data_IF_678568669842
#
_entry.id   IF_678568669842
#
_cell.length_a   1.000
_cell.length_b   1.000
_cell.length_c   1.000
_cell.angle_alpha   90.00
_cell.angle_beta   90.00
_cell.angle_gamma   90.00
#
_symmetry.space_group_name_H-M   'P 1'
#
loop_
_entity.id
_entity.type
_entity.pdbx_description
1 polymer ?
#
# COMPACT_ATOMS: atom_id res chain seq x y z
N UNK A 1 35.01 45.50 -6.72
CA UNK A 1 35.38 44.87 -5.29
C UNK A 1 34.56 43.97 -4.40
N UNK A 2 35.36 42.95 -4.33
CA UNK A 2 34.91 41.73 -3.20
C UNK A 2 33.41 41.48 -3.24
N UNK A 3 34.03 39.95 -3.21
CA UNK A 3 33.47 38.48 -2.67
C UNK A 3 32.63 39.05 -1.25
N UNK A 4 31.81 38.15 -1.16
CA UNK A 4 31.05 36.94 -0.05
C UNK A 4 30.49 35.89 -0.27
N UNK A 5 30.92 34.90 -0.05
CA UNK A 5 30.71 33.58 -0.03
C UNK A 5 29.86 33.54 1.19
N UNK A 6 28.63 33.32 1.04
CA UNK A 6 27.81 31.72 2.89
C UNK A 6 27.88 30.55 2.17
N UNK A 7 28.78 29.81 2.71
CA UNK A 7 28.33 28.60 2.88
C UNK A 7 26.92 27.90 3.99
N UNK A 8 26.22 27.06 3.76
CA UNK A 8 25.67 26.43 4.93
C UNK A 8 26.01 24.86 4.91
N UNK A 9 26.93 25.06 5.99
CA UNK A 9 27.42 23.69 6.35
C UNK A 9 26.48 22.94 7.58
N UNK A 10 26.28 21.77 7.46
CA UNK A 10 25.55 20.39 7.79
C UNK A 10 25.68 20.60 9.49
N UNK A 11 24.42 21.30 10.17
CA UNK A 11 24.40 21.19 11.75
C UNK A 11 23.25 20.28 11.37
N UNK A 12 23.27 18.94 12.51
CA UNK A 12 22.10 18.23 12.80
C UNK A 12 21.34 18.85 13.87
N UNK A 13 19.81 19.08 13.89
CA UNK A 13 18.69 19.18 15.00
C UNK A 13 17.24 19.00 14.35
N UNK A 14 16.88 17.85 14.92
CA UNK A 14 14.97 18.04 14.95
C UNK A 14 14.54 19.58 14.67
N UNK A 15 13.89 19.62 13.16
CA UNK A 15 12.89 20.21 13.00
C UNK A 15 11.97 19.52 12.14
N UNK A 16 11.03 19.67 12.14
CA UNK A 16 9.70 19.66 11.82
C UNK A 16 9.57 20.44 10.12
N UNK A 17 9.81 19.59 8.66
CA UNK A 17 10.19 20.49 7.75
C UNK A 17 8.98 21.23 7.38
N UNK A 18 9.37 22.63 6.60
CA UNK A 18 8.35 23.66 6.33
C UNK A 18 7.54 23.09 5.03
N UNK A 19 7.72 22.01 4.89
CA UNK A 19 6.56 21.50 3.37
C UNK A 19 5.43 21.43 4.44
N UNK A 20 5.31 20.88 5.74
CA UNK A 20 3.46 21.05 5.61
C UNK A 20 3.07 22.19 5.93
N UNK A 21 3.63 23.32 5.56
CA UNK A 21 3.16 25.22 5.82
C UNK A 21 3.08 25.66 4.46
N UNK A 22 3.49 24.65 3.60
CA UNK A 22 3.25 25.68 1.95
C UNK A 22 1.97 24.36 1.73
N UNK A 23 1.51 22.99 2.00
CA UNK A 23 0.36 22.30 1.84
C UNK A 23 -0.82 23.16 2.73
N UNK A 24 -0.89 23.14 3.83
CA UNK A 24 -1.93 23.93 4.46
C UNK A 24 -2.20 25.23 3.92
N UNK A 25 -1.34 26.38 3.01
CA UNK A 25 -1.65 27.37 2.90
C UNK A 25 -2.58 27.30 1.27
N UNK A 26 -2.11 26.33 0.74
CA UNK A 26 -2.64 25.82 -0.86
C UNK A 26 -4.13 25.57 -0.57
N UNK A 27 -4.66 24.50 0.44
CA UNK A 27 -5.62 24.19 0.76
C UNK A 27 -6.72 25.04 1.56
N UNK A 28 -5.87 25.94 2.18
CA UNK A 28 -7.17 27.11 2.72
C UNK A 28 -7.51 28.04 1.75
N UNK A 29 -6.78 28.51 0.75
CA UNK A 29 -6.98 29.33 -0.43
C UNK A 29 -8.17 28.32 -1.68
N UNK A 30 -7.92 27.41 -1.10
CA UNK A 30 -8.63 26.51 -2.08
C UNK A 30 -9.76 26.82 -1.38
N UNK A 31 -10.36 26.77 -0.23
CA UNK A 31 -11.28 26.44 0.75
C UNK A 31 -12.11 27.73 0.75
N UNK A 32 -11.51 28.82 0.24
CA UNK A 32 -12.31 30.11 0.11
C UNK A 32 -12.74 29.95 -1.44
N UNK A 33 -11.97 29.49 -2.49
CA UNK A 33 -12.60 29.57 -3.63
C UNK A 33 -13.39 28.63 -4.05
N UNK A 34 -13.72 27.75 -3.43
CA UNK A 34 -14.78 26.21 -3.36
C UNK A 34 -15.98 26.90 -2.94
N UNK A 35 -16.27 27.92 -1.70
CA UNK A 35 -17.34 27.91 -1.01
C UNK A 35 -17.88 28.90 -1.94
N UNK A 36 -17.28 30.19 -2.78
CA UNK A 36 -17.94 30.57 -3.92
C UNK A 36 -18.59 29.49 -4.99
N UNK A 37 -18.53 28.50 -5.06
CA UNK A 37 -18.56 27.58 -6.44
C UNK A 37 -20.02 26.89 -5.46
N UNK A 38 -20.04 26.56 -4.49
CA UNK A 38 -21.28 25.90 -4.09
C UNK A 38 -22.70 26.65 -4.42
N UNK A 39 -22.44 27.62 -5.19
CA UNK A 39 -23.57 28.46 -4.89
C UNK A 39 -24.33 29.04 -6.47
N UNK A 40 -23.10 28.39 -7.47
CA UNK A 40 -23.49 28.53 -9.04
C UNK A 40 -23.44 27.63 -10.11
N UNK A 41 -24.18 27.77 -11.06
CA UNK A 41 -23.99 26.70 -12.16
C UNK A 41 -22.64 27.04 -12.92
N UNK A 42 -21.81 26.68 -13.17
CA UNK A 42 -20.53 26.53 -13.94
C UNK A 42 -20.43 26.61 -15.10
N UNK A 43 -19.92 27.86 -15.70
CA UNK A 43 -19.66 28.27 -17.16
C UNK A 43 -19.05 27.77 -17.80
N UNK A 44 -18.51 27.20 -18.77
CA UNK A 44 -18.11 26.27 -19.62
C UNK A 44 -16.60 26.26 -19.51
N UNK A 45 -15.92 27.52 -18.95
CA UNK A 45 -14.57 28.40 -18.80
C UNK A 45 -14.50 27.71 -17.16
N UNK A 46 -15.05 27.68 -16.41
CA UNK A 46 -14.79 27.63 -15.42
C UNK A 46 -14.75 26.08 -14.62
N UNK A 47 -15.49 25.11 -16.18
CA UNK A 47 -15.20 23.51 -16.14
C UNK A 47 -14.06 23.53 -16.83
N UNK A 48 -12.97 24.70 -17.80
CA UNK A 48 -12.02 24.30 -18.21
C UNK A 48 -10.70 24.26 -17.28
N UNK A 49 -11.35 25.57 -16.37
CA UNK A 49 -10.23 25.76 -15.21
C UNK A 49 -9.57 24.37 -14.33
N UNK A 50 -11.44 24.35 -14.22
CA UNK A 50 -11.38 22.82 -13.55
C UNK A 50 -10.56 21.56 -13.81
N UNK A 51 -10.65 20.96 -15.32
CA UNK A 51 -9.77 20.18 -15.53
C UNK A 51 -8.31 20.44 -16.14
N UNK A 52 -8.10 21.69 -15.65
CA UNK A 52 -6.82 21.94 -16.07
C UNK A 52 -5.90 21.97 -14.07
N UNK A 53 -6.80 22.40 -13.05
CA UNK A 53 -6.44 21.66 -11.95
C UNK A 53 -6.29 20.39 -11.56
N UNK A 54 -7.45 19.73 -12.10
CA UNK A 54 -7.31 18.16 -12.16
C UNK A 54 -6.23 17.52 -12.47
N UNK A 55 -5.77 17.82 -13.74
CA UNK A 55 -4.33 17.41 -14.18
C UNK A 55 -3.27 18.07 -13.81
N UNK A 56 -3.28 19.23 -12.74
CA UNK A 56 -2.20 19.49 -12.15
C UNK A 56 -1.90 18.60 -11.33
N UNK A 57 -2.70 18.28 -10.41
CA UNK A 57 -3.06 17.09 -9.11
C UNK A 57 -1.92 16.04 -9.63
N UNK A 58 -2.79 15.42 -11.07
CA UNK A 58 -2.47 14.01 -11.49
C UNK A 58 -0.87 14.04 -11.66
N UNK A 59 -0.54 15.09 -12.60
CA UNK A 59 1.18 15.84 -12.35
C UNK A 59 1.98 15.79 -11.45
N UNK A 60 1.47 16.40 -9.87
CA UNK A 60 2.35 16.39 -8.70
C UNK A 60 2.16 15.62 -8.48
N UNK A 61 1.01 14.40 -8.65
CA UNK A 61 1.26 13.39 -8.02
C UNK A 61 2.54 12.35 -8.29
N UNK A 62 2.62 12.27 -9.78
CA UNK A 62 3.71 11.23 -10.77
C UNK A 62 4.23 12.23 -10.37
N UNK A 63 5.13 13.75 -10.21
CA UNK A 63 5.92 13.60 -10.03
C UNK A 63 6.52 13.28 -8.17
N UNK A 64 5.59 13.39 -7.30
CA UNK A 64 6.00 12.66 -6.18
C UNK A 64 6.26 11.39 -5.93
N UNK A 65 5.46 10.83 -6.95
CA UNK A 65 5.45 9.05 -6.58
C UNK A 65 7.21 8.62 -7.83
N UNK A 66 7.93 9.78 -8.86
CA UNK A 66 9.22 9.35 -8.58
C UNK A 66 10.18 9.85 -7.93
N UNK A 67 9.81 11.09 -6.80
CA UNK A 67 10.60 11.65 -5.78
C UNK A 67 10.98 10.50 -4.46
N UNK A 68 9.28 9.83 -4.55
CA UNK A 68 9.37 8.46 -3.90
C UNK A 68 10.49 7.39 -3.87
N UNK A 69 10.09 6.96 -5.14
CA UNK A 69 10.54 5.82 -5.45
C UNK A 69 12.29 6.28 -5.72
N UNK A 70 12.83 7.15 -5.88
CA UNK A 70 14.06 7.62 -6.01
C UNK A 70 14.73 7.73 -4.54
N UNK A 71 13.94 8.31 -3.31
CA UNK A 71 14.20 7.93 -2.04
C UNK A 71 14.67 6.91 -1.60
N UNK A 72 13.14 5.77 -2.12
CA UNK A 72 12.82 4.33 -1.35
C UNK A 72 14.29 3.29 -1.94
N UNK A 73 15.13 3.87 -3.37
CA UNK A 73 15.93 2.68 -4.30
C UNK A 73 17.17 3.29 -3.71
N UNK A 74 17.16 4.86 -3.44
CA UNK A 74 18.52 5.10 -2.64
C UNK A 74 18.64 4.21 -1.67
N UNK A 75 17.52 4.56 -0.35
CA UNK A 75 17.58 3.78 0.76
C UNK A 75 17.94 2.50 0.86
N UNK A 76 17.20 1.72 -0.11
CA UNK A 76 17.47 0.29 -0.24
C UNK A 76 18.75 -0.32 -0.47
N UNK A 77 19.14 0.19 -2.02
CA UNK A 77 20.49 0.27 -2.12
C UNK A 77 21.79 0.54 -0.95
N UNK A 78 21.63 1.06 -0.13
CA UNK A 78 22.61 1.31 0.81
C UNK A 78 22.17 0.12 1.92
N UNK A 79 20.93 -0.30 1.93
CA UNK A 79 20.59 -1.66 2.50
C UNK A 79 21.04 -3.13 2.19
N UNK A 80 21.28 -2.73 0.79
CA UNK A 80 21.97 -3.73 0.15
C UNK A 80 23.49 -3.91 0.48
N UNK A 81 23.84 -2.89 0.24
CA UNK A 81 25.40 -2.37 0.25
C UNK A 81 25.85 -3.20 1.89
N UNK A 82 25.23 -2.56 2.61
CA UNK A 82 25.65 -2.76 4.11
C UNK A 82 25.21 -4.23 4.89
N UNK A 83 24.05 -4.54 4.18
CA UNK A 83 23.28 -5.67 4.57
C UNK A 83 23.53 -6.80 4.00
N UNK A 84 23.46 -6.54 3.15
CA UNK A 84 23.47 -7.67 1.92
C UNK A 84 22.47 -8.20 1.53
N UNK A 85 20.49 -7.94 1.84
CA UNK A 85 19.61 -7.90 1.58
C UNK A 85 18.74 -7.05 1.27
N UNK A 86 17.44 -6.88 0.88
CA UNK A 86 16.63 -6.16 1.14
C UNK A 86 15.84 -5.69 1.91
N UNK A 87 15.58 -5.54 3.42
CA UNK A 87 14.93 -5.78 4.37
C UNK A 87 14.29 -4.19 4.53
N UNK A 88 13.39 -4.19 3.86
CA UNK A 88 12.39 -2.55 4.09
C UNK A 88 10.96 -2.66 4.01
N UNK A 89 10.27 -1.39 4.43
CA UNK A 89 9.03 -2.00 5.55
C UNK A 89 8.02 -1.77 4.03
N UNK A 90 7.10 -2.61 4.24
CA UNK A 90 6.07 -2.88 3.38
C UNK A 90 4.48 -3.11 3.68
N UNK A 91 3.51 -3.54 2.87
CA UNK A 91 2.04 -3.71 3.15
C UNK A 91 2.15 -4.88 4.78
N UNK A 92 2.55 -5.51 4.76
CA UNK A 92 2.72 -6.76 5.53
C UNK A 92 4.08 -6.66 7.08
N UNK A 93 4.80 -6.08 6.65
CA UNK A 93 5.98 -5.98 7.14
C UNK A 93 6.32 -4.24 7.64
N UNK A 94 6.69 -4.35 9.07
CA UNK A 94 7.38 -2.89 9.72
C UNK A 94 8.66 -3.33 9.97
N UNK A 95 9.81 -1.84 9.35
CA UNK A 95 11.25 -2.21 9.86
C UNK A 95 11.53 -0.84 10.31
N UNK A 96 12.31 -1.22 11.07
CA UNK A 96 13.16 0.27 12.27
C UNK A 96 14.43 -0.50 11.79
N UNK A 97 14.87 0.49 11.64
CA UNK A 97 16.70 0.54 12.08
C UNK A 97 17.13 1.73 12.83
N UNK A 98 18.26 1.56 13.33
CA UNK A 98 19.48 2.81 14.45
C UNK A 98 19.66 3.67 13.07
N UNK A 99 19.82 5.00 14.24
CA UNK A 99 20.30 5.72 13.01
C UNK A 99 21.58 5.62 12.23
N UNK A 100 22.77 4.77 12.64
CA UNK A 100 24.16 4.62 12.32
C UNK A 100 23.52 2.70 11.20
N UNK A 101 21.99 2.92 10.79
CA UNK A 101 22.33 1.52 10.06
C UNK A 101 22.68 0.32 10.46
N UNK A 102 23.52 0.43 11.98
CA UNK A 102 23.97 -0.82 12.07
C UNK A 102 23.03 -2.23 12.97
N UNK A 103 22.17 -1.62 13.34
CA UNK A 103 21.00 -2.44 13.96
C UNK A 103 19.69 -2.45 12.97
N UNK A 104 18.77 -3.29 13.25
CA UNK A 104 17.06 -2.89 13.16
C UNK A 104 16.56 -4.13 13.18
N UNK A 105 15.23 -3.67 13.87
CA UNK A 105 13.89 -4.61 14.08
C UNK A 105 13.22 -4.91 13.01
N UNK A 106 12.52 -6.05 12.97
CA UNK A 106 11.61 -6.33 11.65
C UNK A 106 10.25 -6.71 12.29
N UNK A 107 9.15 -6.55 11.72
CA UNK A 107 7.91 -7.04 12.58
C UNK A 107 7.19 -7.71 11.13
N UNK A 108 7.28 -9.09 10.95
CA UNK A 108 6.40 -9.87 10.18
C UNK A 108 4.66 -10.13 10.55
N UNK A 109 4.21 -9.16 9.82
CA UNK A 109 2.91 -9.42 10.61
C UNK A 109 1.96 -10.55 9.84
N UNK A 110 2.45 -11.35 8.42
CA UNK A 110 1.91 -12.49 7.96
C UNK A 110 2.47 -13.66 8.80
N UNK A 111 3.88 -13.86 8.63
CA UNK A 111 4.68 -14.68 9.36
C UNK A 111 4.18 -14.85 10.73
N UNK A 112 3.76 -13.84 11.63
CA UNK A 112 3.70 -13.51 13.13
C UNK A 112 4.96 -13.17 14.07
N UNK A 113 5.83 -12.68 12.96
CA UNK A 113 7.48 -13.06 13.80
C UNK A 113 7.93 -11.46 13.79
N UNK A 114 8.98 -11.64 14.64
CA UNK A 114 9.66 -10.36 15.42
C UNK A 114 11.18 -10.79 15.16
N UNK A 115 12.08 -9.75 14.20
CA UNK A 115 13.85 -9.80 14.16
C UNK A 115 14.41 -9.01 14.67
N UNK A 116 15.09 -9.06 15.64
CA UNK A 116 16.11 -8.05 15.71
C UNK A 116 17.39 -8.44 15.33
N UNK A 117 17.72 -7.99 14.65
CA UNK A 117 19.74 -7.69 14.02
C UNK A 117 20.54 -6.71 14.24
N UNK A 118 21.71 -7.57 14.53
CA UNK A 118 23.01 -6.46 14.62
C UNK A 118 23.49 -6.98 13.68
N UNK A 119 24.88 -6.04 12.82
CA UNK A 119 25.93 -5.73 11.93
C UNK A 119 27.11 -5.98 12.73
N UNK A 120 28.26 -6.67 13.31
CA UNK A 120 29.60 -6.52 13.85
C UNK A 120 30.55 -7.54 13.01
N UNK A 121 31.49 -7.04 13.37
CA UNK A 121 32.97 -7.89 12.96
C UNK A 121 33.13 -8.88 13.37
N UNK A 122 33.53 -9.83 12.63
CA UNK A 122 33.36 -11.56 12.88
C UNK A 122 33.65 -11.89 14.13
N UNK A 123 35.27 -11.29 14.62
CA UNK A 123 35.64 -11.53 15.77
C UNK A 123 34.65 -11.13 16.78
N UNK A 124 33.68 -10.17 16.98
CA UNK A 124 33.79 -9.55 17.70
C UNK A 124 31.69 -10.49 18.40
N UNK A 125 31.46 -10.74 19.11
CA UNK A 125 30.66 -11.62 19.97
C UNK A 125 29.48 -10.75 20.08
N UNK A 126 28.51 -11.00 20.18
CA UNK A 126 26.57 -9.97 20.60
C UNK A 126 26.59 -11.38 21.35
N UNK A 127 25.84 -11.02 22.42
CA UNK A 127 25.50 -11.24 23.69
C UNK A 127 23.50 -11.63 23.20
N UNK A 128 22.97 -12.09 24.13
CA UNK A 128 21.50 -12.21 24.02
C UNK A 128 21.14 -10.83 25.20
N UNK A 129 21.97 -10.24 25.96
CA UNK A 129 21.81 -9.02 26.93
C UNK A 129 21.88 -7.70 25.45
N UNK A 130 22.65 -7.77 24.75
CA UNK A 130 22.70 -6.95 23.79
C UNK A 130 21.11 -6.23 23.11
N UNK A 131 21.08 -8.02 22.23
CA UNK A 131 20.17 -8.15 21.70
C UNK A 131 18.98 -7.69 22.49
N UNK A 132 18.50 -7.62 23.34
CA UNK A 132 17.94 -7.50 24.62
C UNK A 132 17.09 -6.21 24.65
N UNK A 133 18.63 -5.22 24.99
CA UNK A 133 18.81 -4.23 25.13
C UNK A 133 18.28 -3.53 23.73
N UNK A 134 18.33 -3.77 22.66
CA UNK A 134 18.31 -3.14 21.61
C UNK A 134 16.87 -3.21 20.75
N UNK A 135 16.36 -4.62 21.26
CA UNK A 135 14.24 -4.76 21.26
C UNK A 135 14.14 -3.46 22.34
N UNK A 136 14.36 -3.14 23.21
CA UNK A 136 14.08 -2.43 24.43
C UNK A 136 14.05 -0.96 23.86
N UNK A 137 14.73 -0.70 23.19
CA UNK A 137 15.55 0.97 22.48
C UNK A 137 14.07 0.80 21.67
N UNK A 138 14.16 -0.19 20.50
CA UNK A 138 13.16 -0.23 19.20
C UNK A 138 11.95 -0.07 19.83
N UNK A 139 11.24 -0.85 20.69
CA UNK A 139 10.04 -0.87 21.51
C UNK A 139 9.67 0.88 22.31
N UNK A 140 10.74 1.21 22.61
CA UNK A 140 10.40 2.70 22.85
C UNK A 140 9.91 3.51 21.73
N UNK A 141 10.88 3.83 20.87
CA UNK A 141 10.36 4.39 19.49
C UNK A 141 9.50 4.22 18.90
N UNK A 142 9.05 2.99 18.49
CA UNK A 142 7.70 2.33 17.39
C UNK A 142 6.70 1.67 18.27
N UNK A 143 6.77 2.00 19.89
CA UNK A 143 5.55 1.11 20.59
C UNK A 143 4.40 1.05 19.83
N UNK A 144 3.80 2.05 18.77
CA UNK A 144 2.43 1.60 17.95
C UNK A 144 2.50 0.23 17.55
N UNK A 145 3.36 0.10 16.86
CA UNK A 145 3.91 -1.12 15.86
C UNK A 145 3.66 -2.63 17.04
N UNK A 146 4.37 -3.04 18.11
CA UNK A 146 3.99 -3.79 19.06
C UNK A 146 2.56 -3.64 19.82
N UNK A 147 1.91 -2.57 20.17
CA UNK A 147 0.91 -2.57 20.21
C UNK A 147 -0.04 -3.47 19.92
N UNK A 148 -0.04 -3.21 18.81
CA UNK A 148 -0.42 -4.26 17.55
C UNK A 148 -0.95 -5.62 17.83
N UNK A 149 0.36 -6.05 18.92
CA UNK A 149 -0.14 -7.62 18.83
C UNK A 149 -0.17 -7.58 20.40
N UNK A 150 -0.68 -6.84 21.25
CA UNK A 150 -0.87 -6.98 22.28
C UNK A 150 -0.72 -7.83 23.24
N UNK A 151 1.24 -7.53 23.20
CA UNK A 151 2.05 -8.42 24.12
C UNK A 151 1.77 -7.80 25.75
N UNK A 152 0.86 -8.36 26.27
CA UNK A 152 1.29 -7.83 27.88
C UNK A 152 2.36 -8.71 28.75
N UNK A 153 3.22 -8.89 27.84
CA UNK A 153 4.86 -9.55 28.36
C UNK A 153 5.49 -9.41 27.09
N UNK A 154 6.34 -8.52 27.42
CA UNK A 154 7.81 -9.10 26.18
C UNK A 154 7.91 -10.17 26.21
N UNK A 155 8.82 -10.57 24.86
CA UNK A 155 8.68 -12.09 24.36
C UNK A 155 9.80 -12.46 25.14
N UNK A 156 9.87 -13.85 25.00
CA UNK A 156 10.29 -14.80 25.88
C UNK A 156 11.58 -15.29 25.11
N UNK A 157 12.89 -14.21 25.05
CA UNK A 157 13.99 -14.51 24.11
C UNK A 157 15.04 -15.82 25.12
N UNK A 158 14.71 -16.32 26.18
CA UNK A 158 15.64 -17.67 26.75
C UNK A 158 14.98 -19.12 25.98
N UNK A 159 14.11 -18.95 24.96
CA UNK A 159 13.28 -20.15 24.28
C UNK A 159 14.08 -19.63 22.72
N UNK A 160 14.80 -18.57 22.48
CA UNK A 160 15.28 -18.30 21.01
C UNK A 160 16.96 -18.36 21.15
N UNK A 161 17.52 -19.29 20.05
CA UNK A 161 18.34 -19.30 19.49
C UNK A 161 18.89 -17.79 18.66
N UNK A 162 20.32 -17.83 19.06
CA UNK A 162 21.23 -16.30 18.01
C UNK A 162 21.47 -17.47 16.94
N UNK A 163 20.85 -16.58 15.65
CA UNK A 163 21.59 -16.92 14.42
C UNK A 163 22.34 -16.28 13.95
N UNK A 164 23.43 -16.99 13.22
CA UNK A 164 24.06 -15.73 12.49
C UNK A 164 24.17 -16.13 11.36
N UNK A 165 24.37 -15.30 10.11
CA UNK A 165 24.60 -14.74 8.66
C UNK A 165 25.95 -14.40 8.34
N UNK A 166 26.71 -14.02 7.23
CA UNK A 166 27.77 -13.47 6.38
C UNK A 166 26.80 -12.94 5.86
N UNK A 167 27.52 -11.61 5.68
CA UNK A 167 27.51 -10.71 4.50
C UNK A 167 28.51 -10.53 3.40
N UNK A 168 27.99 -11.68 2.11
CA UNK A 168 28.74 -12.21 1.16
C UNK A 168 28.30 -11.59 -0.23
N UNK A 169 28.93 -12.05 -1.03
CA UNK A 169 28.86 -11.25 -2.57
C UNK A 169 27.32 -12.33 -3.26
N UNK A 170 27.45 -13.75 -2.50
CA UNK A 170 26.38 -13.95 -3.05
C UNK A 170 24.83 -14.10 -2.24
N UNK A 171 24.56 -13.07 -0.97
CA UNK A 171 23.72 -12.58 -0.28
C UNK A 171 23.57 -11.31 -1.34
N UNK A 172 24.48 -11.10 -1.49
CA UNK A 172 24.03 -9.31 -2.21
C UNK A 172 23.56 -9.76 -3.49
N UNK A 173 24.31 -10.79 -4.23
CA UNK A 173 23.41 -10.71 -5.65
C UNK A 173 21.63 -10.98 -5.73
N UNK A 174 21.43 -12.09 -4.50
CA UNK A 174 20.05 -12.48 -4.10
C UNK A 174 19.29 -11.30 -3.92
N UNK A 175 19.94 -10.23 -2.93
CA UNK A 175 19.50 -9.16 -2.75
C UNK A 175 19.10 -8.04 -4.02
N UNK A 176 20.13 -8.00 -5.10
CA UNK A 176 19.54 -7.41 -6.30
C UNK A 176 18.75 -8.06 -7.15
N UNK A 177 18.74 -9.43 -6.86
CA UNK A 177 17.53 -10.02 -7.96
C UNK A 177 15.98 -9.66 -7.37
N UNK A 178 15.98 -9.97 -5.77
CA UNK A 178 14.90 -9.15 -5.26
C UNK A 178 14.49 -7.71 -5.07
N UNK A 179 15.91 -7.12 -5.45
CA UNK A 179 15.12 -5.44 -5.52
C UNK A 179 14.93 -5.41 -7.31
N UNK A 180 15.31 -5.92 -8.36
CA UNK A 180 14.50 -6.12 -9.56
C UNK A 180 13.24 -6.51 -10.03
N UNK A 181 13.17 -7.40 -8.99
CA UNK A 181 11.72 -7.89 -8.71
C UNK A 181 10.50 -7.45 -7.87
N UNK A 182 11.54 -6.71 -6.83
CA UNK A 182 10.37 -5.13 -5.85
C UNK A 182 9.79 -4.13 -7.15
N UNK A 183 11.03 -3.63 -8.27
CA UNK A 183 10.70 -2.21 -9.18
C UNK A 183 9.57 -3.33 -9.99
N UNK A 184 9.82 -4.52 -10.35
CA UNK A 184 8.68 -4.83 -11.29
C UNK A 184 7.18 -4.80 -10.56
N UNK A 185 7.09 -5.34 -9.37
CA UNK A 185 6.17 -5.19 -8.76
C UNK A 185 5.24 -3.97 -8.45
N UNK A 186 6.13 -3.25 -8.20
CA UNK A 186 5.61 -2.03 -7.66
C UNK A 186 5.43 -0.58 -9.21
N UNK A 187 5.81 -1.63 -10.33
CA UNK A 187 5.55 -1.07 -11.65
C UNK A 187 4.29 -1.57 -12.03
N UNK A 188 3.94 -2.80 -11.98
CA UNK A 188 2.59 -3.27 -11.91
C UNK A 188 1.65 -2.72 -11.23
N UNK A 189 1.22 -2.59 -9.66
CA UNK A 189 1.02 -1.53 -8.75
C UNK A 189 -0.05 -0.15 -9.37
N UNK A 190 1.68 0.26 -9.71
CA UNK A 190 0.95 1.92 -10.47
C UNK A 190 0.92 1.94 -12.13
N UNK A 191 0.99 0.92 -12.51
CA UNK A 191 0.12 0.77 -13.57
C UNK A 191 -1.58 0.48 -13.62
N UNK A 192 -1.73 -0.37 -12.09
CA UNK A 192 -3.39 -0.35 -12.06
C UNK A 192 -4.13 0.89 -11.13
N UNK A 193 -2.90 1.46 -10.71
CA UNK A 193 -3.27 2.78 -10.19
C UNK A 193 -3.99 4.03 -11.65
N UNK A 194 -2.67 3.92 -12.37
CA UNK A 194 -3.07 4.56 -13.72
C UNK A 194 -4.52 4.29 -14.48
N UNK A 195 -4.99 2.71 -14.20
CA UNK A 195 -6.26 2.34 -14.81
C UNK A 195 -7.05 2.90 -14.17
N UNK A 196 -7.27 2.67 -12.68
CA UNK A 196 -8.11 2.86 -11.69
C UNK A 196 -8.49 4.33 -11.75
N UNK A 197 -7.72 5.57 -12.29
CA UNK A 197 -7.52 7.04 -12.74
C UNK A 197 -8.78 6.81 -13.82
N UNK A 198 -8.01 6.14 -14.75
CA UNK A 198 -8.81 6.09 -16.00
C UNK A 198 -10.06 5.44 -16.40
N UNK A 199 -10.50 4.52 -15.15
CA UNK A 199 -11.72 4.34 -15.35
C UNK A 199 -12.71 5.31 -14.37
N UNK A 200 -12.46 5.77 -13.55
CA UNK A 200 -13.11 6.69 -12.91
C UNK A 200 -13.24 7.56 -13.90
N UNK A 201 -12.36 9.02 -14.20
CA UNK A 201 -12.57 9.62 -15.11
C UNK A 201 -13.63 9.44 -16.89
N UNK A 202 -13.89 7.91 -17.07
CA UNK A 202 -14.59 7.55 -17.92
C UNK A 202 -15.99 7.56 -17.27
N UNK A 203 -16.05 6.95 -15.97
CA UNK A 203 -17.17 6.70 -15.50
C UNK A 203 -17.65 8.39 -14.70
N UNK A 204 -16.85 9.23 -14.75
CA UNK A 204 -17.37 10.58 -14.64
C UNK A 204 -17.81 11.91 -15.42
N UNK A 205 -17.96 11.00 -16.82
CA UNK A 205 -18.24 11.48 -18.29
C UNK A 205 -16.79 11.63 -18.91
N UNK A 206 -15.85 11.54 -18.35
CA UNK A 206 -14.98 11.91 -19.20
C UNK A 206 -14.67 11.28 -20.80
N UNK A 207 -14.17 12.07 -22.14
CA UNK A 207 -14.30 10.95 -23.32
C UNK A 207 -13.39 9.66 -23.82
N UNK A 208 -13.80 8.78 -23.77
CA UNK A 208 -13.14 7.70 -23.90
C UNK A 208 -11.63 7.48 -24.32
N UNK A 209 -11.82 8.27 -25.39
CA UNK A 209 -10.84 8.19 -26.32
C UNK A 209 -9.25 9.77 -25.66
N UNK A 210 -10.12 10.55 -25.00
CA UNK A 210 -9.15 11.20 -24.05
C UNK A 210 -8.93 10.80 -22.53
N UNK A 211 -9.26 9.82 -22.29
CA UNK A 211 -9.04 9.17 -21.13
C UNK A 211 -8.02 7.99 -21.81
N UNK A 212 -8.26 7.24 -22.41
CA UNK A 212 -7.08 6.10 -23.14
C UNK A 212 -5.73 6.95 -23.55
N UNK A 213 -5.70 8.00 -24.03
CA UNK A 213 -4.56 8.98 -24.56
C UNK A 213 -4.26 9.34 -23.60
N UNK A 214 -4.44 9.97 -22.27
CA UNK A 214 -3.83 10.49 -21.01
C UNK A 214 -3.24 8.91 -20.07
N UNK A 215 -3.79 7.98 -20.23
CA UNK A 215 -3.00 7.18 -19.65
C UNK A 215 -2.01 6.21 -20.15
N UNK A 216 -2.08 6.63 -21.75
CA UNK A 216 -1.12 5.94 -22.88
C UNK A 216 0.11 6.80 -22.61
N UNK A 217 0.18 8.60 -22.08
CA UNK A 217 1.01 9.03 -22.06
C UNK A 217 1.29 8.88 -20.61
N UNK A 218 0.88 8.37 -19.61
CA UNK A 218 0.95 8.28 -17.80
C UNK A 218 2.11 6.81 -17.99
N UNK A 219 1.50 5.67 -18.58
CA UNK A 219 2.22 4.45 -18.70
C UNK A 219 3.31 4.38 -19.35
N UNK A 220 3.76 5.69 -20.82
CA UNK A 220 5.05 5.52 -21.09
C UNK A 220 6.07 6.29 -20.56
N UNK A 221 5.74 7.55 -19.26
CA UNK A 221 6.09 8.11 -18.30
C UNK A 221 6.68 7.13 -17.28
N UNK A 222 5.60 6.08 -16.86
CA UNK A 222 6.28 5.41 -15.63
C UNK A 222 6.86 4.06 -16.10
N UNK A 223 7.17 3.67 -17.63
CA UNK A 223 7.98 2.76 -18.34
C UNK A 223 9.43 3.54 -18.12
N UNK A 224 9.54 4.59 -18.44
CA UNK A 224 11.13 5.40 -18.57
C UNK A 224 11.14 4.89 -17.58
N UNK A 225 10.43 5.33 -16.37
CA UNK A 225 10.97 5.52 -14.68
C UNK A 225 11.50 4.27 -14.25
N UNK A 226 10.55 3.04 -14.76
CA UNK A 226 11.19 1.57 -14.37
C UNK A 226 12.46 1.28 -15.06
N UNK A 227 13.02 2.03 -16.00
CA UNK A 227 13.67 1.63 -16.66
C UNK A 227 15.37 2.61 -16.43
N UNK A 228 15.01 3.88 -15.71
CA UNK A 228 15.88 4.73 -15.39
C UNK A 228 16.11 3.84 -13.77
N UNK A 229 15.25 3.42 -13.21
CA UNK A 229 15.17 2.73 -11.64
C UNK A 229 16.03 1.49 -11.95
N UNK A 230 16.19 0.64 -12.96
CA UNK A 230 17.14 -0.56 -13.17
C UNK A 230 18.11 -0.64 -13.59
N UNK A 231 18.54 0.59 -14.61
CA UNK A 231 20.00 1.13 -15.09
C UNK A 231 20.64 2.05 -13.61
N UNK A 232 19.83 2.41 -12.95
CA UNK A 232 20.39 2.58 -11.42
C UNK A 232 20.97 1.50 -10.50
N UNK A 233 20.13 0.80 -10.57
CA UNK A 233 20.20 -0.71 -9.30
C UNK A 233 21.49 -1.67 -10.00
N UNK A 234 21.71 -1.63 -11.61
CA UNK A 234 22.39 -2.14 -11.75
C UNK A 234 23.95 -1.27 -11.54
N UNK A 235 23.89 -0.46 -11.58
CA UNK A 235 25.26 0.67 -11.73
C UNK A 235 25.60 0.56 -10.28
N UNK A 236 24.52 0.41 -9.14
CA UNK A 236 25.08 0.23 -7.89
C UNK A 236 25.58 -0.81 -7.60
N UNK A 237 25.14 -1.88 -8.35
CA UNK A 237 25.59 -3.45 -8.23
C UNK A 237 27.39 -3.56 -8.19
N UNK A 238 27.61 -2.47 -9.56
CA UNK A 238 28.72 -2.75 -10.57
C UNK A 238 29.70 -2.29 -9.30
N UNK A 239 29.22 -1.26 -8.52
CA UNK A 239 30.47 -0.48 -7.59
C UNK A 239 30.58 -1.66 -6.65
N UNK A 240 29.71 -2.03 -6.40
CA UNK A 240 29.50 -2.95 -4.53
C UNK A 240 30.52 -4.26 -5.27
N UNK A 241 30.75 -4.76 -6.67
CA UNK A 241 31.47 -5.88 -6.51
C UNK A 241 33.15 -5.48 -6.85
N UNK A 242 33.47 -4.53 -6.59
CA UNK A 242 34.76 -3.54 -6.60
C UNK A 242 35.14 -3.55 -5.54
N UNK A 243 35.05 -4.01 -5.04
CA UNK A 243 35.48 -2.38 -3.04
C UNK A 243 35.70 -3.77 -2.34
N UNK A 244 36.78 -4.29 -1.88
CA UNK A 244 37.67 -4.85 -1.30
C UNK A 244 37.19 -4.69 0.43
N UNK A 245 36.32 -5.63 0.46
CA UNK A 245 35.97 -5.53 2.19
C UNK A 245 36.83 -6.18 2.87
N UNK A 246 37.98 -5.53 3.71
CA UNK A 246 39.29 -5.25 4.57
C UNK A 246 38.29 -6.20 5.87
N UNK A 247 37.25 -7.01 6.40
CA UNK A 247 36.98 -7.37 7.49
C UNK A 247 35.28 -7.85 6.84
N UNK A 248 35.38 -9.23 7.54
CA UNK A 248 34.54 -9.96 7.24
C UNK A 248 33.29 -9.72 8.35
N UNK A 249 31.94 -9.24 7.84
CA UNK A 249 31.02 -8.41 8.47
C UNK A 249 29.94 -9.97 8.51
N UNK A 250 29.58 -9.71 10.24
CA UNK A 250 28.19 -10.79 10.58
C UNK A 250 26.90 -10.41 11.17
N UNK A 251 26.16 -10.99 10.60
CA UNK A 251 24.69 -10.12 11.20
C UNK A 251 24.07 -11.35 12.62
N UNK A 252 24.01 -11.29 13.90
CA UNK A 252 23.66 -11.84 14.50
C UNK A 252 21.91 -11.19 15.07
N UNK A 253 21.06 -12.42 14.62
CA UNK A 253 19.93 -11.95 14.60
C UNK A 253 19.50 -12.93 15.93
N UNK A 254 18.05 -12.41 16.70
CA UNK A 254 17.11 -13.22 17.19
C UNK A 254 16.02 -12.94 16.87
N UNK A 255 15.37 -14.40 16.44
CA UNK A 255 14.01 -14.49 16.29
C UNK A 255 12.90 -14.81 17.07
N UNK A 256 12.30 -13.70 17.50
CA UNK A 256 11.01 -13.72 18.32
C UNK A 256 9.61 -14.09 17.69
N UNK A 257 9.28 -15.46 18.36
CA UNK A 257 7.97 -15.63 17.90
C UNK A 257 7.32 -15.45 18.58
N UNK A 258 6.06 -14.03 18.19
CA UNK A 258 4.92 -13.86 18.59
C UNK A 258 4.08 -14.59 19.17
N UNK A 259 3.09 -14.34 20.54
CA UNK A 259 2.41 -15.11 21.15
C UNK A 259 1.37 -16.23 19.76
N UNK A 260 0.85 -16.89 19.69
CA UNK A 260 0.43 -17.74 18.92
C UNK A 260 -1.50 -16.99 18.83
N UNK A 261 -1.30 -16.92 19.86
CA UNK A 261 -3.18 -15.91 20.52
C UNK A 261 -3.28 -14.95 19.40
N UNK A 262 -2.38 -14.54 19.27
CA UNK A 262 -2.22 -13.14 18.50
C UNK A 262 -2.21 -13.21 16.56
N UNK A 263 -3.23 -14.39 16.32
CA UNK A 263 -3.34 -14.27 14.76
C UNK A 263 -4.03 -13.19 14.11
N UNK A 264 -4.30 -13.06 12.80
CA UNK A 264 -5.22 -12.32 12.10
C UNK A 264 -6.43 -11.99 13.01
N UNK A 265 -7.67 -12.60 13.10
CA UNK A 265 -8.44 -12.79 14.09
C UNK A 265 -8.18 -11.72 15.01
N UNK A 266 -7.33 -12.37 16.34
CA UNK A 266 -6.89 -11.63 17.14
C UNK A 266 -6.70 -9.61 17.06
N UNK A 267 -5.59 -9.82 15.95
CA UNK A 267 -5.83 -7.83 15.45
C UNK A 267 -6.79 -7.73 14.62
N UNK A 268 -7.71 -8.34 13.83
CA UNK A 268 -9.07 -7.57 13.74
C UNK A 268 -9.99 -7.13 14.74
N UNK A 269 -9.83 -8.23 15.92
CA UNK A 269 -10.58 -7.74 17.02
C UNK A 269 -10.40 -6.10 17.41
N UNK A 270 -9.41 -5.53 17.36
CA UNK A 270 -9.04 -3.65 17.20
C UNK A 270 -10.25 -3.15 16.82
N UNK A 271 -10.46 -3.57 15.44
CA UNK A 271 -11.20 -2.72 14.32
C UNK A 271 -12.59 -3.48 14.42
N UNK A 272 -13.03 -4.37 15.32
CA UNK A 272 -14.71 -4.66 14.93
C UNK A 272 -15.81 -3.77 15.04
N UNK A 273 -15.32 -3.07 16.03
CA UNK A 273 -16.44 -2.04 16.68
C UNK A 273 -16.44 -0.83 15.38
N UNK A 274 -15.22 -0.36 14.72
CA UNK A 274 -15.40 0.88 13.73
C UNK A 274 -15.85 0.16 12.50
N UNK A 275 -15.32 -1.17 12.21
CA UNK A 275 -15.55 -2.73 10.80
C UNK A 275 -16.83 -2.43 10.79
N UNK A 276 -17.98 -2.88 11.81
CA UNK A 276 -19.06 -2.92 12.35
C UNK A 276 -20.01 -1.81 12.03
N UNK A 277 -19.48 -0.43 12.52
CA UNK A 277 -20.37 0.87 12.02
C UNK A 277 -20.19 1.18 10.58
N UNK A 278 -19.33 0.90 10.27
CA UNK A 278 -19.05 1.45 8.66
C UNK A 278 -19.56 0.07 8.06
N UNK A 279 -19.67 -0.87 8.08
CA UNK A 279 -20.93 -2.40 7.60
C UNK A 279 -22.26 -1.83 7.37
N UNK A 280 -22.42 -1.53 8.60
CA UNK A 280 -23.97 -1.28 9.02
C UNK A 280 -23.79 0.46 7.94
N UNK A 281 -23.08 1.21 7.61
CA UNK A 281 -23.20 2.60 7.19
C UNK A 281 -23.45 2.77 5.56
N UNK A 282 -22.60 2.02 5.17
CA UNK A 282 -22.57 1.45 3.81
C UNK A 282 -22.60 0.55 2.79
N UNK A 283 -23.96 -0.45 4.17
CA UNK A 283 -24.14 -1.78 3.78
C UNK A 283 -23.45 -2.73 2.66
N UNK A 284 -21.71 -2.65 3.33
CA UNK A 284 -21.07 -3.83 3.24
C UNK A 284 -20.98 -4.87 3.97
N UNK A 285 -20.89 -6.06 4.17
CA UNK A 285 -20.50 -7.08 5.04
C UNK A 285 -19.34 -7.16 5.48
N UNK A 286 -18.95 -7.37 7.14
CA UNK A 286 -18.02 -7.18 8.18
C UNK A 286 -17.21 -8.02 7.63
N UNK A 287 -17.19 -8.84 6.90
CA UNK A 287 -16.53 -10.04 6.75
C UNK A 287 -15.53 -10.13 5.57
N UNK A 288 -16.07 -8.92 4.32
CA UNK A 288 -15.64 -8.27 3.30
C UNK A 288 -14.40 -7.40 3.76
N UNK A 289 -15.04 -6.23 4.62
CA UNK A 289 -14.01 -5.11 4.96
C UNK A 289 -13.16 -5.53 5.91
N UNK A 290 -12.90 -6.89 6.48
CA UNK A 290 -11.84 -7.28 7.37
C UNK A 290 -11.17 -8.28 6.23
N UNK A 291 -11.81 -9.08 5.24
CA UNK A 291 -10.86 -9.89 4.06
C UNK A 291 -10.11 -9.10 3.32
N UNK A 292 -10.85 -7.85 3.07
CA UNK A 292 -9.69 -6.87 2.15
C UNK A 292 -8.69 -6.39 3.25
N UNK A 293 -9.30 -5.50 4.24
CA UNK A 293 -7.81 -5.30 4.90
C UNK A 293 -6.63 -6.29 5.39
N UNK A 294 -7.30 -7.30 5.61
CA UNK A 294 -6.35 -8.25 5.57
C UNK A 294 -4.93 -8.56 4.90
N UNK A 295 -6.32 -8.46 3.97
CA UNK A 295 -4.80 -8.77 2.25
C UNK A 295 -4.10 -7.24 2.27
N UNK A 296 -5.10 -6.52 2.63
CA UNK A 296 -3.75 -5.10 2.04
C UNK A 296 -3.33 -4.34 2.94
N UNK A 297 -2.85 -5.00 4.28
CA UNK A 297 -2.17 -4.63 5.14
C UNK A 297 -2.21 -5.73 5.88
N UNK A 298 -2.80 -6.78 6.47
CA UNK A 298 -2.37 -7.68 7.36
C UNK A 298 -2.89 -7.12 8.91
N UNK A 299 -3.48 -6.10 8.66
CA UNK A 299 -3.72 -4.97 10.18
C UNK A 299 -2.69 -4.52 10.48
N UNK A 300 -1.50 -3.83 9.49
CA UNK A 300 -0.73 -3.38 9.91
C UNK A 300 -1.41 -2.07 9.87
N UNK A 301 -1.21 -1.38 11.19
CA UNK A 301 -2.05 0.48 11.06
C UNK A 301 -1.01 1.07 10.81
N UNK A 302 0.24 0.58 10.52
CA UNK A 302 1.59 1.39 9.79
C UNK A 302 2.03 1.29 8.58
N UNK A 303 1.31 0.16 7.91
CA UNK A 303 1.07 -0.08 6.67
C UNK A 303 1.81 0.76 5.59
N UNK A 304 3.00 1.22 5.19
CA UNK A 304 3.31 1.95 4.12
C UNK A 304 3.75 1.40 2.91
N UNK A 305 2.89 1.08 1.89
CA UNK A 305 3.26 0.93 0.62
C UNK A 305 4.25 1.34 0.01
N UNK A 306 5.32 0.88 -0.70
CA UNK A 306 6.18 1.30 -1.89
C UNK A 306 5.66 2.59 -2.99
N UNK A 307 4.42 2.34 -2.64
CA UNK A 307 3.47 3.42 -3.81
C UNK A 307 2.13 3.90 -2.53
N UNK A 308 1.85 5.04 -2.99
CA UNK A 308 1.01 6.23 -2.18
C UNK A 308 -0.54 5.38 -1.98
N UNK A 309 -0.17 4.40 -1.50
CA UNK A 309 -1.89 4.04 -1.35
C UNK A 309 -1.28 3.74 0.55
N UNK A 310 -2.04 4.16 1.58
CA UNK A 310 -2.41 4.57 2.65
C UNK A 310 -2.94 3.98 3.80
N UNK A 311 -3.08 3.20 4.93
CA UNK A 311 -3.14 2.66 5.74
C UNK A 311 -4.09 1.33 5.61
N UNK A 312 -4.59 0.64 6.70
CA UNK A 312 -5.04 -0.44 6.81
C UNK A 312 -5.62 -1.06 5.27
N UNK A 313 -6.62 0.03 4.97
CA UNK A 313 -7.64 -0.60 3.23
C UNK A 313 -6.95 -0.27 2.40
N UNK A 314 -5.75 0.65 2.52
CA UNK A 314 -4.54 1.16 1.51
C UNK A 314 -5.44 1.57 -0.03
N UNK A 315 -5.70 2.74 1.01
CA UNK A 315 -6.41 3.75 -0.12
C UNK A 315 -5.47 4.29 -0.78
N UNK A 316 -5.91 4.78 -2.18
CA UNK A 316 -4.62 5.71 -3.27
C UNK A 316 -5.68 6.94 -3.25
N UNK A 317 -5.39 7.79 -2.20
CA UNK A 317 -5.59 9.34 -2.69
C UNK A 317 -6.64 10.14 -4.03
N UNK A 318 -5.49 9.80 -4.98
CA UNK A 318 -6.18 10.32 -6.49
C UNK A 318 -6.94 9.69 -7.24
N UNK A 319 -7.45 8.12 -6.52
CA UNK A 319 -7.72 7.81 -7.48
C UNK A 319 -9.40 7.25 -6.38
N UNK A 320 -9.46 6.30 -5.44
CA UNK A 320 -10.43 5.82 -4.36
C UNK A 320 -10.62 7.27 -3.40
N UNK A 321 -9.65 7.59 -3.32
CA UNK A 321 -10.09 8.46 -2.48
C UNK A 321 -10.65 9.88 -3.18
N UNK A 322 -10.63 10.36 -4.68
CA UNK A 322 -11.44 10.91 -4.90
C UNK A 322 -13.29 10.88 -5.07
N UNK A 323 -13.16 9.39 -4.83
CA UNK A 323 -14.55 8.86 -5.05
C UNK A 323 -14.89 9.27 -3.58
N UNK A 324 -14.01 8.67 -2.74
CA UNK A 324 -14.92 8.61 -1.63
C UNK A 324 -14.95 9.91 -1.15
N UNK A 325 -13.89 10.99 -1.22
CA UNK A 325 -14.40 12.44 -0.87
C UNK A 325 -15.36 13.07 -1.54
N UNK A 326 -15.48 12.93 -2.83
CA UNK A 326 -16.92 13.32 -3.60
C UNK A 326 -17.95 12.75 -2.78
N UNK A 327 -18.13 11.16 -2.25
CA UNK A 327 -19.40 10.62 -1.63
C UNK A 327 -19.10 11.10 -0.09
N UNK A 328 -18.62 11.49 0.46
CA UNK A 328 -18.74 12.02 1.77
C UNK A 328 -18.83 12.94 2.10
N UNK A 329 -18.06 14.16 1.38
CA UNK A 329 -17.85 15.61 1.86
C UNK A 329 -18.12 16.40 0.36
N UNK A 330 -18.46 15.78 -0.66
CA UNK A 330 -19.38 16.83 -1.74
C UNK A 330 -17.72 17.65 -2.53
N UNK A 331 -16.71 16.92 -2.26
CA UNK A 331 -15.20 17.43 -2.66
C UNK A 331 -14.54 16.31 -3.94
N UNK A 332 -14.44 16.73 -5.39
CA UNK A 332 -13.91 16.29 -6.00
C UNK A 332 -12.28 16.85 -6.19
N UNK A 333 -11.72 16.15 -5.32
CA UNK A 333 -10.04 16.17 -4.93
C UNK A 333 -9.54 14.91 -4.41
N UNK A 334 -8.27 14.91 -4.50
CA UNK A 334 -7.87 13.86 -3.17
C UNK A 334 -7.86 13.69 -1.65
N UNK A 335 -8.03 12.90 -1.44
CA UNK A 335 -8.19 12.57 0.28
C UNK A 335 -6.50 12.71 0.70
N UNK A 336 -6.61 13.57 1.81
CA UNK A 336 -5.26 13.92 2.36
C UNK A 336 -4.76 12.60 2.55
N UNK A 337 -3.11 12.54 2.69
CA UNK A 337 -2.40 11.42 3.65
C UNK A 337 -2.80 11.10 4.61
N UNK A 338 -3.00 12.32 5.39
CA UNK A 338 -2.47 12.15 6.65
C UNK A 338 -4.15 12.20 7.37
N UNK A 339 -4.98 12.45 7.11
CA UNK A 339 -6.42 11.58 7.14
C UNK A 339 -6.60 9.82 6.58
N UNK A 340 -5.99 9.37 5.34
CA UNK A 340 -6.04 8.38 5.33
C UNK A 340 -5.03 7.87 6.56
N UNK A 341 -3.87 7.74 7.48
CA UNK A 341 -3.32 7.48 8.14
C UNK A 341 -3.86 7.35 9.56
N UNK A 342 -5.08 8.15 9.82
CA UNK A 342 -6.25 7.36 10.71
C UNK A 342 -7.17 6.66 10.44
N UNK A 343 -6.85 5.55 11.55
CA UNK A 343 -7.19 4.28 11.24
C UNK A 343 -8.71 4.18 10.85
N UNK A 344 -9.29 5.15 11.60
CA UNK A 344 -10.84 4.91 11.95
C UNK A 344 -11.60 5.52 10.28
N UNK A 345 -10.77 6.46 9.87
CA UNK A 345 -10.98 7.29 8.81
C UNK A 345 -10.53 6.54 7.46
N UNK A 346 -9.51 5.45 7.68
CA UNK A 346 -9.30 4.54 6.51
C UNK A 346 -10.55 3.44 6.31
N UNK A 347 -10.65 2.89 7.33
CA UNK A 347 -11.87 2.08 7.67
C UNK A 347 -12.87 2.69 6.75
N UNK A 348 -13.25 3.74 7.13
CA UNK A 348 -14.75 5.04 6.66
C UNK A 348 -14.40 4.65 5.11
N UNK A 349 -13.23 5.06 4.68
CA UNK A 349 -13.18 5.94 3.13
C UNK A 349 -12.59 4.14 2.27
N UNK A 350 -12.33 2.61 3.13
CA UNK A 350 -11.93 2.06 2.28
C UNK A 350 -13.56 0.51 2.28
N UNK A 351 -13.87 1.45 3.23
CA UNK A 351 -15.93 0.63 3.32
C UNK A 351 -16.42 1.47 2.45
N UNK A 352 -16.82 2.37 1.97
CA UNK A 352 -16.73 3.86 1.39
C UNK A 352 -16.68 3.37 -0.20
N UNK A 353 -15.80 2.75 -0.18
CA UNK A 353 -15.07 2.65 -1.73
C UNK A 353 -15.75 1.51 -2.12
N UNK A 354 -15.62 0.28 -1.24
CA UNK A 354 -16.45 -1.27 -1.33
C UNK A 354 -17.55 -0.57 -2.14
N UNK A 355 -18.63 0.53 -1.44
CA UNK A 355 -19.67 0.56 -1.69
C UNK A 355 -20.30 1.30 -2.84
N UNK A 356 -18.89 2.03 -3.05
CA UNK A 356 -19.20 2.88 -4.69
C UNK A 356 -19.02 1.73 -5.47
N UNK A 357 -18.22 0.60 -5.61
CA UNK A 357 -17.92 -0.24 -6.49
C UNK A 357 -18.84 -0.88 -6.64
N UNK A 358 -20.00 -1.35 -5.53
CA UNK A 358 -21.09 -2.42 -5.37
C UNK A 358 -22.26 -1.85 -6.26
N UNK A 359 -22.55 -0.22 -5.23
CA UNK A 359 -23.84 0.42 -6.02
C UNK A 359 -23.96 1.18 -6.72
N UNK A 360 -22.81 1.71 -7.22
CA UNK A 360 -22.36 2.87 -7.91
C UNK A 360 -22.11 1.71 -9.69
N UNK A 361 -20.93 1.56 -9.47
CA UNK A 361 -20.02 1.64 -10.44
C UNK A 361 -20.35 -0.05 -11.21
N UNK A 362 -20.52 -1.11 -10.25
CA UNK A 362 -21.12 -2.74 -10.68
C UNK A 362 -22.50 -2.87 -10.24
N UNK A 363 -23.59 -1.69 -10.24
CA UNK A 363 -24.85 -1.72 -9.97
C UNK A 363 -25.93 -2.64 -10.76
N UNK A 364 -25.33 -2.67 -12.07
CA UNK A 364 -25.91 -3.59 -13.12
C UNK A 364 -25.90 -4.90 -12.83
N UNK A 365 -24.73 -5.23 -12.53
CA UNK A 365 -24.82 -6.63 -12.20
C UNK A 365 -25.53 -7.36 -11.27
N UNK A 366 -26.58 -7.98 -11.95
CA UNK A 366 -27.54 -8.57 -11.11
C UNK A 366 -27.30 -9.78 -9.64
N UNK A 367 -26.42 -10.56 -10.07
CA UNK A 367 -26.42 -11.86 -9.46
C UNK A 367 -25.59 -10.87 -8.18
N UNK A 368 -26.11 -11.11 -6.70
CA UNK A 368 -25.01 -10.63 -6.00
C UNK A 368 -23.91 -10.97 -5.74
N UNK A 369 -23.58 -12.59 -6.11
CA UNK A 369 -22.37 -13.12 -5.74
C UNK A 369 -21.17 -13.26 -6.90
N UNK A 370 -21.64 -12.94 -7.99
CA UNK A 370 -21.19 -12.63 -9.36
C UNK A 370 -20.53 -10.79 -9.25
N UNK A 371 -21.95 -10.28 -8.73
CA UNK A 371 -21.42 -8.45 -8.28
C UNK A 371 -20.24 -8.42 -6.96
N UNK A 372 -20.22 -9.09 -6.30
CA UNK A 372 -18.97 -9.60 -4.94
C UNK A 372 -17.28 -10.19 -5.49
N UNK A 373 -17.87 -10.72 -6.60
CA UNK A 373 -16.54 -11.17 -7.20
C UNK A 373 -15.95 -10.28 -7.76
N UNK A 374 -16.59 -9.22 -9.07
CA UNK A 374 -16.14 -8.00 -9.51
C UNK A 374 -16.18 -6.91 -8.88
N UNK A 375 -16.60 -6.91 -7.56
CA UNK A 375 -16.50 -5.40 -6.80
C UNK A 375 -14.88 -6.01 -6.31
N UNK A 376 -14.68 -7.11 -5.27
CA UNK A 376 -12.97 -7.11 -4.92
C UNK A 376 -12.27 -7.29 -6.36
N UNK A 377 -12.14 -8.00 -7.00
CA UNK A 377 -11.40 -7.66 -8.46
C UNK A 377 -11.23 -6.02 -8.56
N UNK A 378 -12.12 -5.63 -8.40
CA UNK A 378 -12.33 -4.05 -9.34
C UNK A 378 -11.69 -3.29 -8.04
N UNK A 379 -11.62 -3.67 -6.68
CA UNK A 379 -11.00 -2.61 -5.74
C UNK A 379 -9.75 -2.73 -5.68
N UNK A 380 -8.80 -3.90 -6.10
CA UNK A 380 -7.14 -4.12 -6.81
C UNK A 380 -6.97 -3.38 -7.94
N UNK A 381 -7.98 -3.86 -9.15
CA UNK A 381 -7.39 -3.55 -10.37
C UNK A 381 -8.32 -2.22 -11.21
N UNK A 382 -9.30 -1.91 -10.43
CA UNK A 382 -10.18 -1.32 -11.49
C UNK A 382 -11.61 -1.68 -11.98
N UNK A 383 -12.60 -1.33 -12.06
CA UNK A 383 -13.80 -1.69 -12.50
C UNK A 383 -13.75 -1.81 -14.14
N UNK A 384 -12.64 -0.81 -14.60
CA UNK A 384 -12.74 -1.13 -16.12
C UNK A 384 -11.53 -2.17 -16.72
N UNK A 385 -11.16 -2.66 -15.88
CA UNK A 385 -10.43 -3.63 -16.13
C UNK A 385 -11.36 -5.48 -15.68
N UNK A 386 -12.09 -5.12 -14.99
CA UNK A 386 -13.26 -6.00 -14.74
C UNK A 386 -13.75 -6.36 -16.06
N UNK A 387 -14.46 -4.74 -16.46
CA UNK A 387 -15.26 -4.64 -17.31
C UNK A 387 -14.53 -5.41 -18.84
N UNK A 388 -13.57 -5.88 -18.86
CA UNK A 388 -12.59 -5.72 -20.11
C UNK A 388 -12.41 -7.21 -20.29
N UNK A 389 -12.30 -7.85 -19.18
CA UNK A 389 -12.49 -9.75 -19.21
C UNK A 389 -13.73 -9.96 -19.90
N UNK A 390 -14.68 -9.54 -19.71
CA UNK A 390 -16.08 -9.76 -20.52
C UNK A 390 -16.20 -9.42 -21.74
N UNK A 391 -15.82 -7.99 -21.95
CA UNK A 391 -16.07 -7.47 -23.53
C UNK A 391 -15.05 -8.07 -23.97
N UNK A 392 -15.48 -8.95 -25.83
CA UNK A 392 -14.42 -8.90 -26.39
C UNK A 392 -13.99 -7.98 -27.33
N UNK A 393 -15.10 -6.94 -27.27
CA UNK A 393 -14.15 -5.51 -27.96
C UNK A 393 -12.88 -5.36 -27.02
N UNK A 394 -12.49 -5.32 -26.09
CA UNK A 394 -11.30 -5.24 -25.20
C UNK A 394 -12.12 -3.45 -24.03
N UNK A 395 -12.90 -3.22 -24.63
CA UNK A 395 -13.88 -1.69 -24.09
C UNK A 395 -13.69 -1.70 -22.41
N UNK A 396 -13.66 -1.20 -21.72
CA UNK A 396 -14.32 -0.63 -20.47
C UNK A 396 -15.21 -0.43 -20.30
N UNK A 397 -16.65 -0.66 -21.12
CA UNK A 397 -17.91 -0.86 -20.70
C UNK A 397 -18.26 -1.43 -19.53
N UNK A 398 -18.64 -0.76 -18.63
CA UNK A 398 -19.82 -1.81 -17.09
C UNK A 398 -20.90 -1.95 -17.91
N UNK A 399 -21.51 -1.64 -18.60
CA UNK A 399 -22.93 -1.35 -18.91
C UNK A 399 -22.37 -2.36 -20.08
N UNK A 400 -21.37 -2.89 -20.92
CA UNK A 400 -21.72 -4.11 -21.71
C UNK A 400 -21.23 -5.11 -21.41
N UNK A 401 -20.13 -5.18 -20.31
CA UNK A 401 -19.55 -6.11 -19.61
C UNK A 401 -20.88 -6.71 -18.65
N UNK A 402 -22.06 -6.34 -17.95
CA UNK A 402 -23.15 -6.36 -17.25
C UNK A 402 -24.17 -6.84 -18.01
N UNK A 403 -23.96 -6.74 -19.02
CA UNK A 403 -24.77 -8.01 -19.88
C UNK A 403 -24.68 -9.70 -19.99
N UNK A 404 -23.30 -9.21 -19.91
CA UNK A 404 -22.22 -10.64 -20.65
C UNK A 404 -22.41 -11.42 -19.04
N UNK A 405 -22.18 -11.05 -17.95
CA UNK A 405 -21.99 -11.13 -16.77
C UNK A 405 -23.04 -11.80 -16.58
N UNK A 406 -23.90 -10.49 -16.79
CA UNK A 406 -25.35 -11.44 -16.09
C UNK A 406 -26.25 -12.61 -17.01
N UNK A 407 -25.47 -13.65 -17.83
CA UNK A 407 -25.82 -14.48 -18.31
C UNK A 407 -24.93 -15.47 -18.12
N UNK A 408 -23.83 -14.96 -16.93
CA UNK A 408 -22.99 -16.40 -16.33
C UNK A 408 -23.69 -16.56 -15.49
N UNK A 409 -22.99 -17.92 -14.86
CA UNK A 409 -23.16 -18.56 -13.32
C UNK A 409 -21.97 -17.59 -12.49
N UNK A 410 -22.37 -17.53 -11.29
CA UNK A 410 -21.21 -16.75 -10.45
C UNK A 410 -19.98 -17.80 -10.74
N UNK A 411 -19.88 -18.85 -11.05
CA UNK A 411 -18.70 -19.92 -10.77
C UNK A 411 -17.94 -19.17 -12.00
N UNK A 412 -18.63 -19.37 -13.22
CA UNK A 412 -17.98 -18.95 -14.95
C UNK A 412 -17.49 -17.01 -14.64
N UNK A 413 -18.29 -16.31 -14.09
CA UNK A 413 -17.70 -15.11 -13.53
C UNK A 413 -16.23 -15.46 -12.87
N UNK A 414 -16.33 -15.79 -12.05
CA UNK A 414 -15.21 -16.38 -10.99
C UNK A 414 -13.95 -16.47 -12.13
N UNK A 415 -14.22 -17.62 -12.60
CA UNK A 415 -13.09 -18.41 -13.49
C UNK A 415 -12.85 -17.44 -14.69
N UNK A 416 -13.66 -16.79 -14.95
CA UNK A 416 -13.16 -15.54 -16.37
C UNK A 416 -12.31 -14.50 -15.31
N UNK A 417 -12.73 -14.00 -14.18
CA UNK A 417 -11.79 -13.06 -13.50
C UNK A 417 -10.13 -13.90 -13.35
N UNK A 418 -10.46 -15.02 -12.81
CA UNK A 418 -8.77 -15.48 -12.71
C UNK A 418 -7.97 -15.30 -13.90
N UNK A 419 -8.83 -16.09 -15.00
CA UNK A 419 -8.37 -16.07 -16.46
C UNK A 419 -7.83 -14.76 -16.95
N UNK A 420 -8.85 -13.79 -17.06
CA UNK A 420 -8.89 -12.62 -17.47
C UNK A 420 -7.90 -11.80 -17.27
N UNK A 421 -8.17 -11.82 -15.88
CA UNK A 421 -7.33 -10.06 -15.31
C UNK A 421 -5.62 -9.98 -15.91
N UNK A 422 -5.80 -8.97 -16.30
CA UNK A 422 -4.20 -8.52 -16.86
C UNK A 422 -2.50 -8.85 -16.23
N UNK A 423 -2.81 -9.17 -14.86
CA UNK A 423 -1.88 -8.69 -13.74
C UNK A 423 -1.76 -10.02 -12.84
N UNK A 424 -0.93 -10.62 -12.94
CA UNK A 424 -1.38 -11.86 -11.98
C UNK A 424 -1.18 -11.72 -10.29
N UNK A 425 -0.77 -10.54 -9.93
CA UNK A 425 -0.94 -10.30 -8.58
C UNK A 425 -2.93 -10.14 -8.51
N UNK A 426 -3.26 -9.27 -9.36
CA UNK A 426 -4.42 -9.60 -9.51
C UNK A 426 -5.41 -10.56 -8.98
N UNK A 427 -4.94 -11.35 -10.19
CA UNK A 427 -5.72 -12.74 -9.95
C UNK A 427 -5.55 -13.34 -8.78
N UNK A 428 -4.49 -13.58 -8.14
CA UNK A 428 -4.75 -14.21 -6.78
C UNK A 428 -4.86 -12.86 -5.53
N UNK A 429 -5.30 -11.61 -5.80
CA UNK A 429 -6.08 -10.83 -4.87
C UNK A 429 -7.02 -11.76 -4.84
N UNK A 430 -8.16 -11.48 -5.82
CA UNK A 430 -9.30 -12.27 -5.39
C UNK A 430 -9.48 -13.98 -4.69
N UNK A 431 -8.64 -14.71 -4.81
CA UNK A 431 -8.86 -15.50 -4.59
C UNK A 431 -8.24 -15.75 -2.74
N UNK A 432 -7.32 -14.78 -2.67
CA UNK A 432 -6.68 -14.14 -1.12
C UNK A 432 -7.80 -13.38 -0.67
N UNK A 433 -8.85 -12.46 -0.65
CA UNK A 433 -9.63 -12.22 -0.15
C UNK A 433 -10.53 -13.00 -0.12
N UNK A 434 -11.56 -13.82 -1.17
CA UNK A 434 -12.40 -14.92 -0.56
C UNK A 434 -12.14 -15.76 0.28
N UNK A 435 -10.40 -16.51 0.87
CA UNK A 435 -10.33 -18.04 1.42
C UNK A 435 -10.02 -16.84 2.98
N UNK A 436 -9.86 -16.04 3.10
CA UNK A 436 -9.90 -14.78 3.72
C UNK A 436 -11.12 -14.37 4.73
N UNK A 437 -12.06 -14.45 3.65
CA UNK A 437 -13.36 -13.85 4.38
C UNK A 437 -14.11 -14.94 4.84
N UNK A 438 -13.69 -15.71 4.56
CA UNK A 438 -14.16 -17.51 5.18
C UNK A 438 -13.61 -17.43 6.57
N UNK A 439 -12.49 -16.52 7.08
CA UNK A 439 -12.16 -16.29 8.62
C UNK A 439 -13.14 -15.64 9.84
N UNK A 440 -13.31 -15.12 8.43
CA UNK A 440 -14.28 -13.52 9.16
C UNK A 440 -16.01 -13.57 9.01
N UNK A 441 -16.31 -14.59 8.18
CA UNK A 441 -17.95 -14.93 8.84
C UNK A 441 -18.23 -15.02 9.83
N UNK A 442 -19.37 -14.81 10.36
CA UNK A 442 -19.81 -14.84 11.63
C UNK A 442 -19.43 -17.22 11.78
N UNK A 443 -19.45 -17.32 12.77
CA UNK A 443 -19.71 -18.90 12.79
C UNK A 443 -21.07 -19.26 12.87
N UNK A 444 -21.14 -19.95 11.70
CA UNK A 444 -22.53 -20.21 11.74
C UNK A 444 -22.28 -21.26 12.76
N UNK A 445 -23.60 -20.79 13.94
CA UNK A 445 -23.84 -21.63 15.11
C UNK A 445 -24.39 -22.49 14.49
N UNK A 446 -23.44 -23.68 14.79
CA UNK A 446 -23.45 -25.24 14.40
C UNK A 446 -24.86 -25.48 15.33
N UNK A 447 -26.07 -25.36 15.39
CA UNK A 447 -26.95 -25.89 16.51
C UNK A 447 -27.22 -27.43 15.45
N UNK A 448 -26.29 -28.13 16.30
CA UNK A 448 -26.29 -29.32 16.65
C UNK A 448 -27.79 -28.80 17.43
N UNK A 449 -28.82 -29.38 16.98
CA UNK A 449 -30.03 -29.90 17.43
C UNK A 449 -29.61 -31.09 17.92
N UNK A 450 -28.88 -31.46 19.26
CA UNK A 450 -28.10 -32.66 19.89
C UNK A 450 -29.04 -32.11 21.00
N UNK A 451 -30.16 -32.67 21.61
CA UNK A 451 -30.10 -32.58 23.13
C UNK A 451 -31.77 -31.67 23.30
N UNK A 452 -33.17 -31.70 22.39
CA UNK A 452 -34.30 -32.06 23.36
C UNK A 452 -35.29 -32.86 22.78
#
# INVERSE_FOLDING_TARGET
MRKSVCSFLVVALSAIPSAVASQAQLFEELSEKMARWQTSTPSDQELSEFEQYKRQQLTAFSDYVTEHFEEFDSFRDQVIQQWGDITVSDQATFVSYSDDLSSRMVVDFAANKLVVSVKHAVDKKVTEEQLRTLYKEFIANDRAVIEVFNTQNAPDFTKTKTQQRQIDNASRAQALIAAKNQIDSQFEQQQRYIERQTDQAILDGENDKVAEKQRREQQEKLEQLKQKRLKKLVKAATKTGTTEQKQTTVVSEVVLQLPKKVDARSRAQRYLTQVNSQAQRFDIAPSIILAVMHTESHFNPMAKSHIPAFGLMQIVPTSAGVDVNRMLYNRDEPMSAPYLYVTDNNIEAGAAYLNILDKRYLSKIQDPLSRKYCMIAAYNTGAGNVARVFNADGSRSITKASKIINSLSPENVLSALDTGLPYDETKHYLDKVLAREKLYLPEIAMVTAGNL
#
